data_IF_449127362433
#
_entry.id   IF_449127362433
#
_cell.length_a   1.000
_cell.length_b   1.000
_cell.length_c   1.000
_cell.angle_alpha   90.00
_cell.angle_beta   90.00
_cell.angle_gamma   90.00
#
_symmetry.space_group_name_H-M   'P 1'
#
loop_
_entity.id
_entity.type
_entity.pdbx_description
1 polymer ?
#
# COMPACT_ATOMS: atom_id res chain seq x y z
N UNK A 1 18.02 11.84 -7.12
CA UNK A 1 16.70 11.42 -6.96
C UNK A 1 15.99 12.64 -6.27
N UNK A 2 14.78 12.95 -6.53
CA UNK A 2 14.33 13.64 -5.78
C UNK A 2 13.46 12.72 -4.47
N UNK A 3 12.98 13.94 -3.46
CA UNK A 3 12.37 13.48 -2.09
C UNK A 3 10.87 12.39 -2.39
N UNK A 4 10.43 12.94 -3.69
CA UNK A 4 9.01 12.15 -4.34
C UNK A 4 9.79 11.04 -4.81
N UNK A 5 10.54 10.67 -5.65
CA UNK A 5 10.77 9.34 -5.74
C UNK A 5 11.46 8.70 -4.78
N UNK A 6 11.74 8.54 -4.07
CA UNK A 6 12.17 8.01 -2.43
C UNK A 6 10.91 7.53 -2.11
N UNK A 7 10.00 8.74 -1.70
CA UNK A 7 8.62 7.97 -1.02
C UNK A 7 7.80 7.11 -1.96
N UNK A 8 7.68 7.65 -3.07
CA UNK A 8 7.49 6.13 -4.13
C UNK A 8 7.64 5.08 -4.00
N UNK A 9 9.33 5.04 -4.31
CA UNK A 9 9.72 3.49 -4.37
C UNK A 9 9.23 2.84 -2.43
N UNK A 10 9.75 3.89 -1.49
CA UNK A 10 9.21 2.95 -0.46
C UNK A 10 7.59 2.39 -0.48
N UNK A 11 6.77 3.47 -0.95
CA UNK A 11 5.40 2.84 -0.65
C UNK A 11 5.07 1.58 -1.35
N UNK A 12 6.08 1.31 -2.51
CA UNK A 12 6.31 0.42 -3.94
C UNK A 12 6.43 -0.61 -2.77
N UNK A 13 7.35 -0.57 -2.18
CA UNK A 13 8.08 -1.32 -1.67
C UNK A 13 7.17 -2.46 -0.46
N UNK A 14 6.74 -1.30 0.50
CA UNK A 14 5.52 -1.64 1.52
C UNK A 14 4.13 -2.43 0.76
N UNK A 15 3.58 -2.10 -0.12
CA UNK A 15 2.82 -2.25 -0.90
C UNK A 15 2.97 -3.92 -1.31
N UNK A 16 4.04 -4.00 -2.35
CA UNK A 16 4.62 -5.40 -2.34
C UNK A 16 5.14 -6.01 -1.27
N UNK A 17 5.68 -5.83 -0.18
CA UNK A 17 5.16 -6.66 1.16
C UNK A 17 4.02 -7.11 2.00
N UNK A 18 3.28 -6.08 1.83
CA UNK A 18 1.87 -5.99 2.18
C UNK A 18 1.32 -7.53 1.37
N UNK A 19 1.17 -7.42 0.14
CA UNK A 19 0.69 -8.13 -1.38
C UNK A 19 1.39 -9.66 -0.85
N UNK A 20 2.66 -9.90 -0.47
CA UNK A 20 2.94 -11.08 -0.01
C UNK A 20 2.97 -11.86 1.04
N UNK A 21 2.30 -10.54 2.46
CA UNK A 21 2.18 -10.79 3.81
C UNK A 21 0.62 -11.34 3.79
N UNK A 22 0.24 -10.87 3.05
CA UNK A 22 -1.92 -11.45 3.08
C UNK A 22 -1.46 -12.90 2.28
N UNK A 23 -0.42 -12.97 1.21
CA UNK A 23 -1.13 -13.94 0.06
C UNK A 23 -0.52 -15.24 0.97
N UNK A 24 0.19 -14.74 1.70
CA UNK A 24 0.82 -16.60 2.66
C UNK A 24 0.06 -16.44 3.56
N UNK A 25 -0.56 -15.33 4.65
CA UNK A 25 -1.32 -15.36 5.32
C UNK A 25 -2.79 -16.21 5.00
N UNK A 26 -2.97 -15.89 3.75
CA UNK A 26 -4.14 -16.92 3.09
C UNK A 26 -3.97 -17.88 3.04
N UNK A 27 -2.91 -18.64 2.24
CA UNK A 27 -2.37 -19.88 1.80
C UNK A 27 -2.35 -20.39 3.28
N UNK A 28 -1.33 -20.23 4.48
CA UNK A 28 -1.68 -21.19 5.49
C UNK A 28 -2.74 -20.94 6.52
N UNK A 29 -4.02 -20.17 6.24
CA UNK A 29 -4.75 -19.96 6.88
C UNK A 29 -5.96 -21.36 5.77
N UNK A 30 -6.24 -21.23 4.51
CA UNK A 30 -6.42 -22.02 3.59
C UNK A 30 -6.04 -23.56 4.09
N UNK A 31 -4.89 -23.93 4.82
CA UNK A 31 -4.35 -24.80 4.76
C UNK A 31 -4.87 -25.36 6.35
N UNK A 32 -4.30 -24.91 6.59
CA UNK A 32 -4.72 -25.08 8.62
C UNK A 32 -6.33 -25.09 8.92
N UNK A 33 -6.91 -24.48 8.37
CA UNK A 33 -8.08 -23.95 8.68
C UNK A 33 -8.25 -23.46 10.20
N UNK A 34 -6.93 -22.95 11.06
CA UNK A 34 -6.80 -22.76 12.53
C UNK A 34 -6.93 -21.03 12.56
N UNK A 35 -7.37 -20.74 13.71
CA UNK A 35 -7.96 -19.96 14.09
C UNK A 35 -7.18 -19.04 14.13
N UNK A 36 -6.27 -19.01 14.32
CA UNK A 36 -4.91 -18.18 14.36
C UNK A 36 -4.41 -17.55 13.37
N UNK A 37 -4.27 -18.67 12.44
CA UNK A 37 -3.94 -18.52 10.69
C UNK A 37 -5.05 -17.45 10.39
N UNK A 38 -6.24 -17.55 10.68
CA UNK A 38 -7.14 -16.81 10.33
C UNK A 38 -6.99 -15.39 11.04
N UNK A 39 -7.10 -15.25 12.10
CA UNK A 39 -6.39 -14.23 12.65
C UNK A 39 -5.34 -13.39 12.19
N UNK A 40 -4.11 -13.68 11.73
CA UNK A 40 -2.91 -13.67 10.97
C UNK A 40 -3.87 -13.17 9.72
N UNK A 41 -4.51 -13.77 8.94
CA UNK A 41 -4.61 -13.53 7.40
C UNK A 41 -5.46 -11.93 7.97
N UNK A 42 -6.68 -11.85 8.69
CA UNK A 42 -6.90 -10.32 8.83
C UNK A 42 -6.18 -9.22 9.19
N UNK A 43 -5.47 -9.86 10.20
CA UNK A 43 -4.40 -8.75 10.81
C UNK A 43 -3.32 -8.46 9.43
N UNK A 44 -2.96 -9.38 8.54
CA UNK A 44 -2.17 -8.85 7.01
C UNK A 44 -2.99 -8.00 6.21
N UNK A 45 -4.50 -8.52 5.95
CA UNK A 45 -5.12 -7.52 5.42
C UNK A 45 -5.58 -6.37 5.82
N UNK A 46 -5.67 -5.62 7.06
CA UNK A 46 -5.50 -4.37 7.69
C UNK A 46 -4.34 -3.68 7.35
N UNK A 47 -3.11 -4.24 7.54
CA UNK A 47 -1.76 -3.63 6.91
C UNK A 47 -1.77 -3.77 5.48
N UNK A 48 -2.46 -4.26 4.37
CA UNK A 48 -3.05 -4.04 3.56
C UNK A 48 -3.43 -2.79 2.86
N UNK A 49 -4.70 -2.58 3.72
CA UNK A 49 -5.76 -1.56 3.51
C UNK A 49 -4.98 -0.29 3.65
N UNK A 50 -3.86 -0.32 5.26
CA UNK A 50 -2.97 1.27 5.05
C UNK A 50 -1.97 1.09 3.99
N UNK A 51 -1.36 0.40 3.35
CA UNK A 51 -0.46 0.37 2.13
C UNK A 51 -1.31 0.92 0.90
N UNK A 52 -2.16 0.56 0.68
CA UNK A 52 -3.64 0.95 -0.17
C UNK A 52 -3.83 2.38 -0.21
N UNK A 53 -4.09 2.89 1.18
CA UNK A 53 -4.68 4.21 1.21
C UNK A 53 -3.11 5.14 1.21
N UNK A 54 -2.28 4.85 1.44
CA UNK A 54 -1.28 5.69 1.50
C UNK A 54 -0.76 5.89 0.07
N UNK A 55 -1.06 4.95 -0.61
CA UNK A 55 -0.44 4.77 -2.53
C UNK A 55 -1.64 5.95 -3.38
N UNK A 56 -2.94 5.92 -2.23
CA UNK A 56 -4.50 6.76 -3.29
C UNK A 56 -3.92 8.34 -2.61
N UNK A 57 -3.50 8.30 -1.44
CA UNK A 57 -3.26 10.22 -1.17
C UNK A 57 -1.84 10.32 -1.52
N UNK A 58 -0.81 9.17 -2.16
CA UNK A 58 0.67 9.99 -3.22
C UNK A 58 -0.38 10.36 -3.90
N UNK A 59 -1.12 9.43 -4.77
CA UNK A 59 -1.31 9.93 -6.10
C UNK A 59 -2.42 11.23 -6.07
N UNK A 60 -3.30 11.37 -5.34
CA UNK A 60 -3.72 12.88 -4.91
C UNK A 60 -3.28 13.99 -4.87
N UNK A 61 -1.97 13.45 -4.34
CA UNK A 61 -0.88 14.92 -4.10
C UNK A 61 -0.20 15.27 -5.17
N UNK A 62 0.01 14.09 -6.07
CA UNK A 62 0.91 14.40 -7.09
C UNK A 62 -0.32 14.77 -8.72
N UNK A 63 -1.75 14.51 -8.58
CA UNK A 63 -2.63 15.01 -9.13
C UNK A 63 -2.50 16.69 -8.72
N UNK A 64 -2.78 17.04 -7.89
CA UNK A 64 -3.24 18.28 -6.96
C UNK A 64 -2.04 19.24 -7.03
N UNK A 65 -0.58 18.83 -7.18
CA UNK A 65 0.86 19.62 -7.51
C UNK A 65 0.75 19.52 -9.19
N UNK A 66 0.26 18.81 -9.94
CA UNK A 66 0.35 19.37 -11.30
C UNK A 66 -0.73 19.83 -11.66
N UNK A 67 -1.97 19.88 -10.95
CA UNK A 67 -2.65 20.94 -10.80
C UNK A 67 -2.51 22.62 -10.76
N UNK A 68 -1.94 22.55 -9.69
CA UNK A 68 -0.97 23.72 -9.25
C UNK A 68 -0.10 24.51 -9.77
N UNK A 69 0.60 23.56 -10.66
CA UNK A 69 1.84 24.09 -11.45
C UNK A 69 0.83 24.90 -12.73
N UNK A 70 0.05 23.70 -13.39
CA UNK A 70 -1.02 24.47 -14.72
C UNK A 70 -1.18 25.57 -14.21
N UNK A 71 -1.93 25.69 -13.31
CA UNK A 71 -3.11 26.89 -12.63
C UNK A 71 -1.74 28.08 -12.69
N UNK A 72 -0.65 27.71 -11.98
CA UNK A 72 -0.04 28.84 -12.12
C UNK A 72 1.21 29.17 -13.41
N UNK A 73 0.92 28.49 -14.51
CA UNK A 73 1.72 29.38 -16.00
C UNK A 73 0.25 30.03 -16.23
N UNK A 74 0.93 31.23 -17.28
CA UNK A 74 0.03 32.18 -17.53
C UNK A 74 -0.43 31.30 -19.05
#
# INVERSE_FOLDING_TARGET
>A
MSSTDAVQRRLDTYFQRATDNVNNAAINAAESQSLDDMHSFLTSMNGMSVAVNAATQQTTAHHNLAKAIIDAMP
#
